data_IF_984710389733
#
_entry.id   IF_984710389733
#
_cell.length_a   1.000
_cell.length_b   1.000
_cell.length_c   1.000
_cell.angle_alpha   90.00
_cell.angle_beta   90.00
_cell.angle_gamma   90.00
#
_symmetry.space_group_name_H-M   'P 1'
#
loop_
_entity.id
_entity.type
_entity.pdbx_description
1 polymer ?
#
# COMPACT_ATOMS: atom_id res chain seq x y z
N UNK A 1 16.95 9.70 -27.01
CA UNK A 1 15.92 10.28 -26.43
C UNK A 1 16.04 10.41 -24.77
N UNK A 2 16.81 11.77 -24.80
CA UNK A 2 16.79 11.35 -22.76
C UNK A 2 15.63 11.68 -21.89
N UNK A 3 15.25 11.00 -21.10
CA UNK A 3 13.92 11.37 -20.58
C UNK A 3 13.75 11.94 -19.55
N UNK A 4 13.23 13.13 -18.83
CA UNK A 4 13.69 14.07 -17.87
C UNK A 4 13.20 13.27 -16.63
N UNK A 5 13.67 13.10 -15.50
CA UNK A 5 13.75 12.85 -14.36
C UNK A 5 12.55 13.83 -13.57
N UNK A 6 11.54 13.40 -13.34
CA UNK A 6 10.55 14.26 -12.36
C UNK A 6 10.79 13.98 -10.54
N UNK A 7 11.41 14.76 -10.23
CA UNK A 7 11.26 14.45 -8.43
C UNK A 7 9.90 15.15 -8.22
N UNK A 8 8.82 14.46 -7.23
CA UNK A 8 7.90 14.80 -6.97
C UNK A 8 8.15 14.69 -5.45
N UNK A 9 7.96 16.11 -4.71
CA UNK A 9 7.81 16.60 -3.21
C UNK A 9 6.60 16.19 -2.40
N UNK A 10 5.41 15.45 -3.12
CA UNK A 10 4.06 15.46 -2.73
C UNK A 10 3.31 13.89 -3.42
N UNK A 11 3.17 13.55 -2.38
CA UNK A 11 1.97 11.90 -3.00
C UNK A 11 0.98 12.99 -4.25
N UNK A 12 0.95 12.44 -5.16
CA UNK A 12 0.13 12.03 -6.41
C UNK A 12 -0.41 10.92 -6.29
N UNK A 13 -2.06 11.03 -6.02
CA UNK A 13 -2.64 9.85 -5.82
C UNK A 13 -2.38 8.91 -7.78
N UNK A 14 -2.48 10.16 -8.73
CA UNK A 14 -2.96 9.52 -10.40
C UNK A 14 -1.22 9.32 -10.72
N UNK A 15 -0.16 8.90 -10.00
CA UNK A 15 0.98 8.33 -10.18
C UNK A 15 1.22 7.22 -9.39
N UNK A 16 0.49 6.71 -8.37
CA UNK A 16 0.59 5.62 -8.17
C UNK A 16 0.09 4.30 -8.60
N UNK A 17 1.18 3.58 -9.11
CA UNK A 17 0.76 2.38 -9.96
C UNK A 17 0.72 1.15 -9.24
N UNK A 18 0.11 -0.14 -9.44
CA UNK A 18 -0.53 -0.88 -8.95
C UNK A 18 0.52 -2.04 -8.18
N UNK A 19 1.12 -1.75 -6.65
CA UNK A 19 1.87 -2.43 -6.08
C UNK A 19 2.63 -0.94 -5.69
N UNK A 20 2.77 0.30 -5.98
CA UNK A 20 3.33 1.28 -5.22
C UNK A 20 2.81 1.34 -3.78
N UNK A 21 3.74 1.61 -3.15
CA UNK A 21 3.41 2.24 -1.49
C UNK A 21 4.14 3.60 -1.40
N UNK A 22 3.15 3.97 -1.02
CA UNK A 22 3.57 5.74 -0.28
C UNK A 22 3.14 5.89 2.06
N UNK A 23 4.36 6.06 2.28
CA UNK A 23 4.75 5.83 3.37
C UNK A 23 4.14 7.91 3.86
N UNK A 24 3.11 7.30 4.80
CA UNK A 24 1.72 8.54 5.28
C UNK A 24 3.67 9.53 6.26
N UNK A 25 3.40 11.08 6.36
CA UNK A 25 4.25 11.95 6.73
C UNK A 25 4.36 12.15 7.79
N UNK A 26 2.95 11.34 8.71
CA UNK A 26 2.47 11.85 9.65
C UNK A 26 1.51 10.62 10.25
N UNK A 27 2.64 9.33 9.74
CA UNK A 27 2.53 7.84 10.46
C UNK A 27 2.62 7.56 11.46
N UNK A 28 1.43 6.96 12.36
CA UNK A 28 1.13 6.87 13.05
C UNK A 28 0.18 7.82 14.44
N UNK A 29 -0.04 8.51 13.97
CA UNK A 29 -0.94 10.10 14.19
C UNK A 29 -2.65 9.74 14.18
N UNK A 30 -2.95 8.90 12.99
CA UNK A 30 -4.30 8.55 12.63
C UNK A 30 -4.47 7.12 12.56
N UNK A 31 -5.66 6.54 13.01
CA UNK A 31 -5.90 5.49 13.06
C UNK A 31 -6.17 5.22 14.57
N UNK A 32 -6.18 3.59 14.81
CA UNK A 32 -6.42 2.89 15.89
C UNK A 32 -4.76 3.36 16.80
N UNK A 33 -4.81 3.33 18.04
CA UNK A 33 -3.42 3.79 19.09
C UNK A 33 -2.14 2.66 18.76
N UNK A 34 -2.71 1.58 18.76
CA UNK A 34 -2.13 0.37 19.02
C UNK A 34 -1.58 -0.10 17.55
N UNK A 35 -2.66 0.25 16.71
CA UNK A 35 -2.21 -0.31 15.31
C UNK A 35 -2.55 0.98 14.19
N UNK A 36 -1.98 2.19 14.27
CA UNK A 36 -1.69 3.40 13.59
C UNK A 36 -1.99 2.87 11.71
N UNK A 37 -2.58 4.27 10.71
CA UNK A 37 -2.59 4.17 9.61
C UNK A 37 -1.00 4.49 9.02
N UNK A 38 -0.21 3.83 8.23
CA UNK A 38 0.95 3.83 8.21
C UNK A 38 1.49 4.15 7.12
N UNK A 39 0.73 3.93 5.81
CA UNK A 39 1.21 4.17 4.36
C UNK A 39 -0.05 3.96 3.44
N UNK A 40 -0.28 4.60 2.74
CA UNK A 40 -1.27 4.23 1.04
C UNK A 40 -0.59 3.28 0.38
N UNK A 41 -1.24 2.59 0.04
CA UNK A 41 -1.09 1.35 -0.95
C UNK A 41 -1.68 1.22 -2.01
N UNK A 42 -1.54 1.18 -3.11
CA UNK A 42 -2.02 0.83 -4.42
C UNK A 42 -1.87 -1.22 -4.54
N UNK A 43 -3.36 -1.09 -4.59
CA UNK A 43 -3.75 -2.76 -4.61
C UNK A 43 -2.74 -3.14 -6.22
N UNK A 44 -1.58 -4.22 -5.31
CA UNK A 44 -1.20 -4.72 -6.26
C UNK A 44 -2.05 -5.73 -7.71
N UNK A 45 -2.86 -6.05 -7.33
CA UNK A 45 -3.78 -6.32 -8.44
C UNK A 45 -4.83 -5.80 -9.48
N UNK A 46 -5.58 -4.69 -8.83
CA UNK A 46 -6.10 -3.89 -9.21
C UNK A 46 -6.09 -1.93 -9.28
N UNK A 47 -4.55 -2.05 -8.48
CA UNK A 47 -4.56 -0.27 -8.47
C UNK A 47 -5.48 0.45 -7.11
N UNK A 48 -6.65 -0.25 -6.89
CA UNK A 48 -7.63 0.61 -5.98
C UNK A 48 -6.77 0.87 -4.76
N UNK A 49 -6.90 2.78 -4.51
CA UNK A 49 -5.93 2.83 -3.16
C UNK A 49 -6.68 2.65 -1.40
N UNK A 50 -5.84 1.77 -0.93
CA UNK A 50 -5.84 1.79 0.25
C UNK A 50 -5.00 2.14 1.41
N UNK A 51 -5.66 2.62 2.87
CA UNK A 51 -4.66 2.73 3.91
C UNK A 51 -4.21 1.38 4.57
N UNK A 52 -2.93 1.59 4.47
CA UNK A 52 -2.54 0.43 5.58
C UNK A 52 -2.07 0.37 7.00
N UNK A 53 -2.48 -0.52 7.77
CA UNK A 53 -1.65 0.01 9.18
C UNK A 53 -0.27 -0.05 9.67
N UNK A 54 0.04 -0.06 10.38
CA UNK A 54 1.79 -0.63 11.10
C UNK A 54 1.56 -2.00 10.81
N UNK A 55 0.99 -2.87 11.29
CA UNK A 55 0.89 -4.14 11.33
C UNK A 55 0.94 -4.77 9.88
N UNK A 56 -0.17 -4.23 9.26
CA UNK A 56 -0.04 -4.77 7.67
C UNK A 56 1.23 -3.87 6.81
N UNK A 57 1.78 -3.27 7.30
CA UNK A 57 2.98 -2.85 6.79
C UNK A 57 4.19 -3.29 7.15
N UNK A 58 4.11 -4.10 8.77
CA UNK A 58 5.36 -4.89 9.13
C UNK A 58 5.33 -6.22 8.57
N UNK A 59 4.31 -6.63 7.45
CA UNK A 59 3.97 -7.56 6.79
C UNK A 59 3.42 -8.62 8.37
N UNK A 60 2.66 -8.46 9.49
CA UNK A 60 1.94 -9.27 10.38
C UNK A 60 0.63 -9.64 10.33
N UNK A 61 0.14 -8.67 9.58
CA UNK A 61 -1.04 -8.82 9.19
C UNK A 61 -1.18 -9.06 7.58
N UNK A 62 -2.09 -9.77 6.98
CA UNK A 62 -2.38 -9.76 5.79
C UNK A 62 -3.26 -8.40 5.84
N UNK A 63 -3.05 -8.23 4.30
CA UNK A 63 -4.04 -6.69 3.74
C UNK A 63 -4.99 -7.47 2.30
N UNK A 64 -6.09 -7.08 2.48
CA UNK A 64 -7.32 -7.57 1.50
C UNK A 64 -7.96 -6.50 0.75
N UNK A 65 -7.73 -6.53 -0.73
CA UNK A 65 -8.58 -5.19 -1.18
C UNK A 65 -10.41 -4.79 -0.96
N UNK A 66 -10.07 -4.01 -0.61
CA UNK A 66 -11.35 -3.19 -0.34
C UNK A 66 -12.12 -2.86 -1.92
N UNK A 67 -11.72 -3.19 -3.06
CA UNK A 67 -12.54 -2.70 -3.69
C UNK A 67 -13.64 -3.41 -4.21
N UNK A 68 -15.03 -3.57 -5.14
CA UNK A 68 -16.03 -4.27 -5.03
C UNK A 68 -15.67 -5.57 -5.96
N UNK A 69 -14.77 -5.33 -6.90
CA UNK A 69 -14.12 -6.06 -8.11
C UNK A 69 -13.33 -6.97 -7.61
N UNK A 70 -12.89 -6.86 -6.45
CA UNK A 70 -11.00 -7.51 -5.89
C UNK A 70 -11.12 -7.96 -5.19
N UNK A 71 -10.84 -9.43 -5.20
CA UNK A 71 -10.81 -10.33 -3.48
C UNK A 71 -9.35 -10.49 -2.89
N UNK A 72 -8.25 -9.63 -3.94
CA UNK A 72 -6.80 -9.95 -3.91
C UNK A 72 -6.46 -10.05 -2.17
N UNK A 73 -5.68 -10.93 -1.75
CA UNK A 73 -5.43 -11.09 -0.72
C UNK A 73 -3.44 -11.63 -0.24
N UNK A 74 -2.73 -10.61 0.32
CA UNK A 74 -1.81 -10.62 -0.03
C UNK A 74 -0.77 -10.56 1.20
N UNK A 75 0.66 -10.39 1.89
CA UNK A 75 1.58 -9.53 2.72
C UNK A 75 2.13 -9.02 2.17
N UNK A 76 2.75 -8.35 3.39
CA UNK A 76 3.76 -7.53 2.56
C UNK A 76 5.37 -8.14 3.11
N UNK A 77 6.48 -8.35 2.44
CA UNK A 77 7.60 -9.30 2.81
C UNK A 77 9.01 -8.13 2.39
N UNK A 78 9.34 -7.35 3.23
CA UNK A 78 10.26 -6.16 3.17
C UNK A 78 9.90 -5.85 1.77
N UNK A 79 10.51 -6.09 0.58
CA UNK A 79 10.52 -4.83 -0.99
C UNK A 79 9.16 -6.01 -1.59
N UNK A 80 9.07 -6.85 -1.01
CA UNK A 80 7.89 -8.12 -2.10
C UNK A 80 6.70 -8.05 -1.19
N UNK A 81 5.74 -8.49 -2.53
CA UNK A 81 4.83 -8.65 -2.32
C UNK A 81 3.88 -10.17 -1.77
N UNK A 82 3.52 -10.91 -1.42
CA UNK A 82 3.29 -12.58 -1.13
C UNK A 82 1.82 -12.46 -1.52
N UNK A 83 1.06 -12.83 -2.58
CA UNK A 83 -0.12 -13.40 -2.50
C UNK A 83 -0.27 -14.89 -1.56
N UNK A 84 -1.92 -14.71 -1.00
CA UNK A 84 -2.01 -15.79 0.05
C UNK A 84 -2.78 -17.16 -1.22
N UNK A 85 -1.87 -18.09 -1.41
CA UNK A 85 -2.35 -19.13 -2.08
C UNK A 85 -3.74 -19.62 -1.82
N UNK A 86 -5.05 -20.01 -2.57
CA UNK A 86 -5.83 -20.12 -2.39
C UNK A 86 -5.75 -21.68 -2.02
N UNK A 87 -6.53 -22.01 -0.68
CA UNK A 87 -6.49 -23.48 -0.13
C UNK A 87 -7.19 -24.11 -0.79
#
# INVERSE_FOLDING_TARGET
MSSELQLLDQWIPEQMEPGTLFVLENAGSLGDAKNPYWAVLACPSCGALGLITRAQFSGMESMICGADDCSAEYFLREDQIEYRKPH
#
